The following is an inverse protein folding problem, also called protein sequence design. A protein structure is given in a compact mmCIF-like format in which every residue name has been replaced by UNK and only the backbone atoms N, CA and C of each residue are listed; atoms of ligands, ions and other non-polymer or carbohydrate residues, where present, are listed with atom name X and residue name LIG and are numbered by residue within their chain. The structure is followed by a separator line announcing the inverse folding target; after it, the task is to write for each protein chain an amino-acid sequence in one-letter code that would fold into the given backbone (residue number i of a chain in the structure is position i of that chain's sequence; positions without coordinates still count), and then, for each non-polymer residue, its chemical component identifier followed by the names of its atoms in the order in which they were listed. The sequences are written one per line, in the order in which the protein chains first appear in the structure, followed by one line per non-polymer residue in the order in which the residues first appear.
data_IF_570849648649
#
_entry.id   IF_570849648649
#
_cell.length_a   1.000
_cell.length_b   1.000
_cell.length_c   1.000
_cell.angle_alpha   90.00
_cell.angle_beta   90.00
_cell.angle_gamma   90.00
#
_symmetry.space_group_name_H-M   'P 1'
#
loop_
_entity.id
_entity.type
_entity.pdbx_description
1 polymer ?
#
# COMPACT_ATOMS: atom_id res chain seq x y z
N UNK A 1 27.10 3.14 -12.83
CA UNK A 1 25.50 3.37 -12.95
C UNK A 1 24.95 4.14 -12.10
N UNK A 2 23.95 5.05 -12.63
CA UNK A 2 23.53 5.79 -11.38
C UNK A 2 22.62 4.80 -10.11
N UNK A 3 22.59 5.19 -9.18
CA UNK A 3 21.57 4.79 -8.35
C UNK A 3 20.09 4.59 -8.62
N UNK A 4 19.75 4.79 -9.05
CA UNK A 4 18.12 4.91 -9.95
C UNK A 4 18.51 3.63 -11.05
N UNK A 5 19.29 3.91 -11.57
CA UNK A 5 19.62 2.78 -12.91
C UNK A 5 19.71 1.31 -11.70
N UNK A 6 20.78 1.39 -10.63
CA UNK A 6 21.16 0.29 -9.89
C UNK A 6 20.00 -0.35 -9.18
N UNK A 7 18.88 0.69 -8.53
CA UNK A 7 17.90 0.31 -8.23
C UNK A 7 16.53 -0.53 -9.05
N UNK A 8 16.19 -0.17 -10.13
CA UNK A 8 15.59 -0.69 -11.45
C UNK A 8 16.17 -1.73 -11.74
N UNK A 9 17.49 -1.70 -11.85
CA UNK A 9 18.12 -3.60 -12.16
C UNK A 9 17.79 -4.45 -10.84
N UNK A 10 18.28 -4.09 -9.70
CA UNK A 10 17.33 -5.30 -8.17
C UNK A 10 16.49 -5.23 -8.46
N UNK A 11 15.45 -4.23 -8.81
CA UNK A 11 14.05 -4.64 -8.91
C UNK A 11 14.01 -5.52 -9.89
N UNK A 12 14.78 -5.68 -11.06
CA UNK A 12 14.46 -6.46 -11.74
C UNK A 12 14.82 -7.95 -11.67
N UNK A 13 15.67 -7.76 -11.38
CA UNK A 13 16.97 -9.07 -10.31
C UNK A 13 15.94 -9.58 -9.59
N UNK A 14 15.33 -9.10 -8.67
CA UNK A 14 14.79 -9.87 -7.36
C UNK A 14 13.30 -10.39 -8.13
N UNK A 15 12.73 -9.72 -9.10
CA UNK A 15 11.47 -10.60 -9.78
C UNK A 15 11.92 -11.60 -10.76
N UNK A 16 12.87 -11.74 -11.19
CA UNK A 16 13.54 -13.04 -12.03
C UNK A 16 14.12 -14.14 -11.55
N UNK A 17 13.96 -13.29 -10.13
CA UNK A 17 15.52 -14.16 -9.48
C UNK A 17 14.56 -15.74 -9.54
N UNK A 18 15.76 -17.00 -9.81
CA UNK A 18 15.51 -18.27 -9.98
C UNK A 18 14.69 -19.02 -8.10
N UNK A 19 15.53 -18.40 -7.39
CA UNK A 19 15.10 -19.51 -5.82
C UNK A 19 13.96 -18.61 -5.60
N UNK A 20 12.95 -19.62 -5.29
CA UNK A 20 11.54 -19.60 -4.95
C UNK A 20 10.97 -18.64 -3.81
N UNK A 21 12.20 -19.35 -2.67
CA UNK A 21 11.67 -18.89 -1.30
C UNK A 21 12.64 -17.76 -1.34
N UNK A 22 13.35 -17.27 -1.81
CA UNK A 22 14.39 -15.86 -1.68
C UNK A 22 13.52 -15.12 -2.46
N UNK A 23 13.32 -15.29 -3.48
CA UNK A 23 12.22 -14.29 -4.57
C UNK A 23 10.89 -13.92 -3.45
N UNK A 24 10.11 -14.95 -2.87
CA UNK A 24 9.06 -14.94 -2.10
C UNK A 24 9.80 -13.57 -0.89
N UNK A 25 10.70 -14.32 -0.34
CA UNK A 25 10.91 -13.73 0.87
C UNK A 25 11.29 -11.67 0.58
N UNK A 26 11.43 -11.12 -0.55
CA UNK A 26 11.95 -9.65 -1.69
C UNK A 26 10.27 -9.59 -1.78
N UNK A 27 9.30 -10.43 -2.38
CA UNK A 27 8.28 -9.79 -2.66
C UNK A 27 6.91 -9.77 -2.05
N UNK A 28 6.77 -10.72 -0.56
CA UNK A 28 5.89 -10.94 0.10
C UNK A 28 6.33 -9.72 1.29
N UNK A 29 6.72 -8.87 1.97
CA UNK A 29 6.54 -8.13 3.19
C UNK A 29 6.11 -7.19 2.49
N UNK A 30 5.98 -6.35 1.12
CA UNK A 30 4.94 -5.51 0.35
C UNK A 30 3.58 -5.60 0.67
N UNK A 31 3.39 -7.05 0.73
CA UNK A 31 1.83 -7.62 0.28
C UNK A 31 1.75 -7.99 1.97
N UNK A 32 2.18 -8.18 2.53
CA UNK A 32 2.15 -8.46 3.96
C UNK A 32 1.52 -7.06 5.10
N UNK A 33 2.56 -5.93 4.97
CA UNK A 33 1.96 -4.55 5.13
C UNK A 33 0.83 -3.98 4.65
N UNK A 34 0.45 -4.53 3.06
CA UNK A 34 -0.79 -4.18 2.86
C UNK A 34 -1.83 -4.95 3.36
N UNK A 35 -1.79 -5.71 3.36
CA UNK A 35 -2.69 -6.86 4.25
C UNK A 35 -3.38 -6.12 5.54
N UNK A 36 -1.97 -5.85 6.23
CA UNK A 36 -1.82 -5.46 7.77
C UNK A 36 -2.59 -4.34 7.84
N UNK A 37 -2.26 -3.33 6.76
CA UNK A 37 -3.48 -1.68 6.91
C UNK A 37 -4.44 -2.15 6.51
N UNK A 38 -5.01 -3.13 5.40
CA UNK A 38 -6.47 -3.21 5.28
C UNK A 38 -7.53 -3.98 6.21
N UNK A 39 -6.64 -4.77 6.81
CA UNK A 39 -7.32 -5.15 8.68
C UNK A 39 -7.33 -4.02 9.74
N UNK A 40 -6.27 -3.10 9.95
CA UNK A 40 -6.56 -2.45 11.11
C UNK A 40 -7.44 -1.03 10.74
N UNK A 41 -6.87 -0.94 9.37
CA UNK A 41 -7.75 0.07 9.10
C UNK A 41 -9.40 -0.22 9.00
N UNK A 42 -9.75 -1.60 8.80
CA UNK A 42 -10.90 -1.81 8.37
C UNK A 42 -12.00 -1.88 10.05
N UNK A 43 -10.73 -2.46 11.21
CA UNK A 43 -11.07 -2.36 12.82
C UNK A 43 -11.48 -1.02 13.12
N UNK A 44 -10.56 -0.10 12.59
CA UNK A 44 -10.71 1.17 13.13
C UNK A 44 -12.31 1.94 12.77
N UNK A 45 -11.96 1.98 11.40
CA UNK A 45 -13.10 2.18 10.70
C UNK A 45 -14.54 1.85 10.92
N UNK A 46 -14.59 0.52 11.29
CA UNK A 46 -15.87 -0.26 12.22
C UNK A 46 -16.60 0.33 13.16
N UNK A 47 -15.31 0.91 14.16
CA UNK A 47 -16.03 1.59 15.29
C UNK A 47 -16.06 2.86 15.29
N UNK A 48 -15.84 3.44 14.01
CA UNK A 48 -15.55 4.82 14.43
C UNK A 48 -16.96 5.01 13.30
N UNK A 49 -17.65 4.02 12.90
CA UNK A 49 -18.82 4.28 11.77
C UNK A 49 -19.99 3.66 12.57
N UNK A 50 -19.64 2.75 13.74
CA UNK A 50 -20.91 2.25 14.52
C UNK A 50 -21.25 2.57 15.52
N UNK A 51 -20.60 3.99 15.97
CA UNK A 51 -20.66 4.72 17.12
C UNK A 51 -20.96 6.25 16.10
N UNK A 52 -20.85 6.86 15.12
CA UNK A 52 -20.91 7.75 14.23
C UNK A 52 -22.72 7.53 13.78
N UNK A 53 -22.70 6.42 13.32
CA UNK A 53 -24.28 6.21 12.72
C UNK A 53 -25.07 5.24 13.54
N UNK A 54 -24.52 4.82 14.31
CA UNK A 54 -25.61 3.56 15.02
C UNK A 54 -25.49 3.99 16.48
N UNK A 55 -24.70 4.82 17.33
CA UNK A 55 -24.41 5.15 18.67
C UNK A 55 -24.10 4.00 19.59
N UNK A 56 -23.73 2.76 18.85
CA UNK A 56 -23.06 1.69 19.40
C UNK A 56 -21.86 1.05 18.86
N UNK A 57 -20.71 1.88 19.73
CA UNK A 57 -19.31 1.48 19.34
C UNK A 57 -19.48 0.47 20.07
N UNK A 58 -20.15 -0.62 20.19
CA UNK A 58 -20.08 -2.15 20.38
C UNK A 58 -20.13 -2.85 19.61
N UNK A 59 -20.66 -2.85 17.83
CA UNK A 59 -21.63 -3.37 17.42
C UNK A 59 -19.66 -4.15 16.51
N UNK A 60 -20.77 -5.36 16.05
CA UNK A 60 -19.89 -6.59 15.44
C UNK A 60 -19.57 -5.85 13.90
N UNK A 61 -18.34 -6.20 13.18
CA UNK A 61 -18.14 -5.94 11.86
C UNK A 61 -19.00 -5.95 11.59
N UNK A 62 -19.70 -7.40 11.28
CA UNK A 62 -20.73 -7.71 9.74
C UNK A 62 -22.32 -6.62 10.12
N UNK A 63 -22.43 -6.85 11.09
CA UNK A 63 -23.32 -5.76 11.78
C UNK A 63 -23.11 -3.97 11.39
N UNK A 64 -21.69 -3.68 11.57
CA UNK A 64 -21.55 -2.44 10.95
C UNK A 64 -21.16 -2.16 9.02
N UNK A 65 -20.53 -3.40 9.07
CA UNK A 65 -20.88 -3.45 7.35
C UNK A 65 -22.24 -3.10 7.18
N UNK A 66 -23.01 -4.07 7.46
CA UNK A 66 -24.63 -4.15 6.92
C UNK A 66 -26.08 -2.92 7.10
N UNK A 67 -25.14 -1.99 8.29
CA UNK A 67 -25.95 -1.02 8.25
C UNK A 67 -25.64 0.37 8.54
N UNK A 68 -24.12 0.55 8.33
CA UNK A 68 -23.25 1.78 8.18
C UNK A 68 -23.12 1.81 6.83
N UNK A 69 -22.98 3.21 5.78
CA UNK A 69 -22.90 3.50 4.96
C UNK A 69 -20.98 2.71 4.69
N UNK A 70 -21.16 2.35 3.38
CA UNK A 70 -19.83 1.28 2.96
C UNK A 70 -18.92 2.11 2.54
N UNK A 71 -18.58 3.71 2.19
CA UNK A 71 -18.07 4.86 1.70
C UNK A 71 -16.91 4.66 2.89
N UNK A 72 -17.18 5.25 4.03
CA UNK A 72 -16.00 5.03 5.33
C UNK A 72 -15.06 4.17 4.87
N UNK A 73 -15.58 2.94 5.08
CA UNK A 73 -14.65 1.70 4.96
C UNK A 73 -14.07 1.36 3.74
N UNK A 74 -14.82 1.80 2.72
CA UNK A 74 -14.06 1.82 1.27
C UNK A 74 -12.57 2.51 0.89
N UNK A 75 -13.09 3.76 1.67
CA UNK A 75 -12.18 4.94 1.60
C UNK A 75 -10.85 4.73 2.47
N UNK A 76 -11.35 4.36 3.84
CA UNK A 76 -10.49 4.55 4.85
C UNK A 76 -9.15 2.78 4.28
N UNK A 77 -9.73 2.07 3.90
CA UNK A 77 -9.12 0.92 3.40
C UNK A 77 -8.00 1.39 2.15
N UNK A 78 -8.35 2.17 1.24
CA UNK A 78 -7.85 2.36 0.26
C UNK A 78 -7.24 3.62 0.54
N UNK A 79 -7.30 4.38 1.11
CA UNK A 79 -6.02 5.40 1.32
C UNK A 79 -5.30 5.08 2.09
N UNK A 80 -5.27 4.29 3.16
CA UNK A 80 -4.17 3.58 4.00
C UNK A 80 -3.00 2.79 2.97
N UNK A 81 -3.95 2.05 2.37
CA UNK A 81 -3.24 0.71 1.24
C UNK A 81 -2.27 1.59 0.71
N UNK A 82 -2.99 2.14 -0.39
CA UNK A 82 -2.15 3.63 -1.49
C UNK A 82 -1.00 4.04 -0.82
N UNK A 83 -1.49 4.85 0.87
CA UNK A 83 -0.38 5.82 1.12
C UNK A 83 0.78 4.71 1.41
N UNK A 84 0.74 3.44 2.07
CA UNK A 84 1.52 2.39 2.84
C UNK A 84 2.31 2.10 1.51
N UNK A 85 1.69 1.97 0.55
CA UNK A 85 2.92 1.42 -0.79
C UNK A 85 3.70 2.37 -1.21
N UNK A 86 3.15 3.98 -1.77
CA UNK A 86 3.59 5.13 -1.87
C UNK A 86 4.93 5.30 -0.45
N UNK A 87 4.96 5.12 0.29
CA UNK A 87 5.76 5.74 1.54
C UNK A 87 6.59 4.14 1.83
N UNK A 88 6.29 3.20 1.34
CA UNK A 88 7.01 1.70 1.43
C UNK A 88 8.07 1.81 -0.01
N UNK A 89 7.63 2.28 -1.03
CA UNK A 89 8.12 2.53 -2.08
C UNK A 89 9.21 3.49 -2.26
N UNK A 90 8.98 4.82 -2.14
CA UNK A 90 9.75 5.61 -1.41
C UNK A 90 10.83 5.87 -0.52
N UNK A 91 10.60 5.01 0.87
CA UNK A 91 11.55 5.21 1.91
C UNK A 91 12.30 3.95 2.13
N UNK A 92 12.04 2.31 1.66
CA UNK A 92 12.30 1.35 2.07
C UNK A 92 12.76 0.57 0.39
N UNK A 93 12.66 0.72 -0.16
CA UNK A 93 12.85 -0.07 -1.16
C UNK A 93 13.96 0.72 -2.28
N UNK A 94 14.16 1.90 -2.03
CA UNK A 94 15.55 2.39 -2.13
C UNK A 94 16.36 2.14 -1.66
N UNK A 95 16.19 2.61 -0.19
CA UNK A 95 17.18 1.66 0.87
C UNK A 95 17.99 0.66 1.11
N UNK A 96 16.84 -0.31 0.72
CA UNK A 96 17.26 -2.04 0.28
C UNK A 96 18.05 -2.28 -0.75
N UNK A 97 17.75 -1.53 -1.86
CA UNK A 97 18.57 -2.05 -3.29
C UNK A 97 19.45 -1.11 -3.54
N UNK A 98 20.04 0.06 -2.64
CA UNK A 98 21.17 1.12 -3.48
C UNK A 98 22.11 0.86 -2.57
N UNK A 99 21.71 0.41 -0.81
CA UNK A 99 23.15 0.34 0.16
C UNK A 99 23.54 -0.73 -0.06
N UNK A 100 24.76 -1.06 -0.16
CA UNK A 100 25.82 -2.18 0.26
C UNK A 100 25.44 -2.55 1.72
N UNK A 101 25.29 -2.45 2.19
CA UNK A 101 25.18 -2.64 3.89
C UNK A 101 24.20 -1.44 4.49
N UNK A 102 22.80 -1.50 4.51
CA UNK A 102 22.03 -1.23 5.03
C UNK A 102 21.81 -1.37 6.54
N UNK A 103 21.70 -0.20 7.30
CA UNK A 103 21.56 -0.47 9.06
C UNK A 103 19.81 -1.18 9.16
N UNK A 104 19.88 -2.33 9.38
CA UNK A 104 18.89 -3.24 9.98
C UNK A 104 17.69 -2.91 10.92
N UNK A 105 18.24 -2.15 11.87
CA UNK A 105 17.53 -1.51 12.90
C UNK A 105 16.78 -0.35 12.31
N UNK A 106 17.10 0.78 11.51
CA UNK A 106 17.10 1.89 10.86
C UNK A 106 15.84 1.69 9.70
N UNK A 107 15.93 0.44 9.44
CA UNK A 107 14.92 -0.09 8.57
C UNK A 107 13.82 -0.78 9.17
N UNK A 108 13.98 -1.23 10.08
CA UNK A 108 12.77 -2.08 10.59
C UNK A 108 11.79 -0.84 11.63
N UNK A 109 12.59 -0.02 12.25
CA UNK A 109 11.88 1.30 12.84
C UNK A 109 11.39 2.32 11.55
N UNK A 110 11.77 2.49 10.49
CA UNK A 110 11.16 3.33 9.45
C UNK A 110 10.17 1.97 9.33
N UNK A 111 10.07 0.78 9.02
CA UNK A 111 9.10 -0.05 8.41
C UNK A 111 7.72 0.18 9.67
N UNK A 112 8.19 0.12 10.48
CA UNK A 112 7.08 0.21 12.16
C UNK A 112 6.39 1.61 11.80
N UNK A 113 7.32 2.56 11.55
CA UNK A 113 6.79 3.92 11.80
C UNK A 113 5.89 3.92 10.37
N UNK A 114 5.91 3.48 9.23
CA UNK A 114 5.27 3.66 8.16
C UNK A 114 4.07 3.03 8.47
N UNK A 115 3.81 1.62 8.98
CA UNK A 115 2.73 1.08 9.10
C UNK A 115 1.87 1.48 10.67
N UNK A 116 2.47 2.35 11.26
CA UNK A 116 1.89 3.22 12.54
C UNK A 116 1.12 3.70 11.85
N UNK A 117 1.73 5.04 11.12
CA UNK A 117 1.44 6.09 10.71
C UNK A 117 0.10 5.77 9.33
N UNK A 118 0.29 4.89 8.73
CA UNK A 118 -0.63 4.61 7.14
C UNK A 118 -1.95 3.39 7.75
N UNK A 119 -1.67 2.61 9.05
CA UNK A 119 -2.48 2.20 9.00
C UNK A 119 -3.37 2.25 10.61
N UNK A 120 -3.03 3.07 11.20
CA UNK A 120 -3.82 3.40 12.57
C UNK A 120 -3.51 4.85 12.76
N UNK A 121 -2.41 5.92 12.72
CA UNK A 121 -3.01 7.36 12.45
C UNK A 121 -3.71 7.58 11.48
N UNK A 122 -3.65 7.20 10.20
CA UNK A 122 -4.34 8.00 9.33
C UNK A 122 -5.77 7.68 9.08
N UNK A 123 -6.22 6.24 9.16
CA UNK A 123 -7.56 6.08 9.70
C UNK A 123 -8.14 6.56 10.50
N UNK A 124 -7.48 7.18 12.10
CA UNK A 124 -8.46 7.81 12.93
C UNK A 124 -8.45 9.23 12.80
N UNK A 125 -7.94 9.84 11.85
CA UNK A 125 -7.81 10.84 11.20
C UNK A 125 -9.46 11.24 10.10
N UNK A 126 -9.03 10.28 9.01
CA UNK A 126 -9.38 10.46 7.82
C UNK A 126 -11.40 9.80 7.69
N UNK A 127 -10.95 8.68 8.75
CA UNK A 127 -12.16 8.25 8.77
C UNK A 127 -13.48 8.84 9.84
N UNK A 128 -12.83 9.52 10.67
CA UNK A 128 -14.52 10.18 11.14
C UNK A 128 -14.71 11.44 10.20
N UNK A 129 -13.88 12.12 10.10
CA UNK A 129 -13.80 13.19 9.05
C UNK A 129 -15.05 12.93 7.60
N UNK A 130 -14.44 11.19 7.95
CA UNK A 130 -15.34 11.29 5.93
C UNK A 130 -16.53 10.66 7.11
N UNK A 131 -17.02 10.28 7.72
CA UNK A 131 -18.21 9.90 8.65
C UNK A 131 -19.15 11.27 8.15
N UNK A 132 -18.44 11.73 8.95
CA UNK A 132 -19.18 13.55 9.84
C UNK A 132 -19.30 14.04 8.26
N UNK A 133 -18.98 13.74 7.01
CA UNK A 133 -19.22 14.28 5.56
C UNK A 133 -20.41 13.80 5.01
N UNK A 134 -20.47 12.19 5.06
CA UNK A 134 -21.50 11.25 4.73
C UNK A 134 -22.84 11.87 5.70
N UNK A 135 -22.37 12.02 6.92
CA UNK A 135 -23.83 12.60 7.71
C UNK A 135 -24.75 14.00 7.30
N UNK A 136 -23.76 15.00 7.05
CA UNK A 136 -23.90 16.47 6.64
C UNK A 136 -24.83 16.03 5.48
N UNK A 137 -24.30 15.14 4.19
CA UNK A 137 -24.93 15.21 3.09
C UNK A 137 -26.07 14.87 3.13
N UNK A 138 -26.18 13.68 4.48
CA UNK A 138 -27.60 12.87 4.63
C UNK A 138 -28.87 13.90 4.86
N UNK A 139 -27.98 14.83 6.18
CA UNK A 139 -28.66 15.51 6.75
C UNK A 139 -29.77 16.99 5.46
N UNK A 140 -28.91 17.21 4.81
CA UNK A 140 -29.05 17.79 3.26
C UNK A 140 -29.71 17.41 2.68
N UNK A 141 -30.15 16.26 2.06
CA UNK A 141 -30.77 15.31 1.18
C UNK A 141 -32.22 15.44 1.69
N UNK A 142 -32.28 15.05 3.55
CA UNK A 142 -33.77 14.91 4.51
C UNK A 142 -34.27 15.78 4.82
N UNK A 143 -33.94 17.11 3.78
CA UNK A 143 -34.80 18.98 4.17
C UNK A 143 -34.50 19.00 5.42
N UNK A 144 -33.96 18.42 6.37
CA UNK A 144 -33.26 19.06 7.90
C UNK A 144 -32.57 19.93 7.80
N UNK A 145 -33.07 21.72 8.31
CA UNK A 145 -31.89 22.13 8.37
C UNK A 145 -30.43 22.08 8.88
N UNK A 146 -29.85 22.55 8.49
CA UNK A 146 -28.38 22.26 8.51
C UNK A 146 -27.68 22.14 10.10
N UNK A 147 -28.09 20.92 10.47
CA UNK A 147 -27.90 20.52 12.31
C UNK A 147 -26.51 20.33 12.78
N UNK A 148 -25.26 19.65 11.50
CA UNK A 148 -23.89 19.73 11.61
C UNK A 148 -23.57 20.90 11.20
N UNK A 149 -22.28 21.02 11.44
CA UNK A 149 -21.57 23.03 10.99
C UNK A 149 -20.20 21.99 9.72
N UNK A 150 -20.04 22.95 9.20
CA UNK A 150 -19.06 22.54 8.32
C UNK A 150 -17.47 22.61 8.52
N UNK A 151 -17.09 21.64 8.55
CA UNK A 151 -15.95 21.65 8.89
C UNK A 151 -14.64 22.71 7.84
N UNK A 152 -14.61 24.02 8.20
CA UNK A 152 -13.43 24.94 7.59
C UNK A 152 -12.37 25.01 7.73
N UNK A 153 -11.84 24.71 9.48
CA UNK A 153 -10.19 24.84 10.13
C UNK A 153 -9.68 23.61 10.22
N UNK A 154 -8.28 23.64 10.07
CA UNK A 154 -7.38 22.58 9.98
C UNK A 154 -7.86 22.37 12.01
N UNK A 155 -8.06 23.44 12.69
CA UNK A 155 -8.46 22.73 14.19
C UNK A 155 -9.56 22.06 14.36
N UNK A 156 -10.82 22.44 13.59
CA UNK A 156 -12.16 21.71 13.72
C UNK A 156 -11.54 20.18 12.58
N UNK A 157 -10.87 20.05 11.97
CA UNK A 157 -10.77 18.85 11.38
C UNK A 157 -9.58 17.75 12.48
N UNK A 158 -8.81 18.43 13.32
CA UNK A 158 -8.27 17.63 14.11
C UNK A 158 -8.86 17.44 15.67
N UNK A 159 -10.00 18.23 15.51
CA UNK A 159 -10.76 17.90 16.78
C UNK A 159 -11.88 16.90 16.39
N UNK A 160 -11.92 17.53 15.24
CA UNK A 160 -13.22 16.05 14.99
C UNK A 160 -12.67 14.79 14.66
N UNK A 161 -11.44 14.52 14.07
CA UNK A 161 -10.51 13.81 14.47
C UNK A 161 -10.11 13.11 15.90
N UNK A 162 -9.98 13.47 16.46
CA UNK A 162 -9.60 13.44 17.97
C UNK A 162 -10.68 12.56 18.65
N UNK A 163 -12.12 13.69 18.81
CA UNK A 163 -13.36 13.50 19.16
C UNK A 163 -13.90 11.85 18.48
N UNK A 164 -14.17 12.38 17.08
CA UNK A 164 -14.54 10.59 16.28
C UNK A 164 -13.54 9.02 17.18
N UNK A 165 -12.01 9.43 16.88
CA UNK A 165 -11.43 8.25 17.45
C UNK A 165 -11.10 7.98 18.91
N UNK A 166 -12.14 8.76 19.47
CA UNK A 166 -12.38 7.73 20.96
C UNK A 166 -12.96 6.38 21.14
N UNK A 167 -13.93 6.18 20.20
CA UNK A 167 -14.28 4.92 20.02
C UNK A 167 -13.58 3.89 20.10
N UNK A 168 -12.30 4.27 18.77
CA UNK A 168 -11.51 3.40 18.04
C UNK A 168 -9.98 2.70 19.15
N UNK A 169 -10.43 4.22 20.24
CA UNK A 169 -9.06 3.97 21.69
C UNK A 169 -8.99 1.90 22.19
N UNK A 170 -10.16 0.98 22.10
CA UNK A 170 -9.88 0.17 22.35
C UNK A 170 -9.48 -1.09 21.56
N UNK A 171 -9.18 -0.47 20.53
CA UNK A 171 -8.96 -1.52 19.32
C UNK A 171 -7.32 -1.11 18.48
N UNK A 172 -6.86 0.18 19.05
CA UNK A 172 -5.79 0.69 18.99
C UNK A 172 -4.51 -0.04 19.20
N UNK A 173 -4.45 -0.47 20.04
CA UNK A 173 -3.20 -1.34 21.00
C UNK A 173 -3.09 -2.57 19.98
N UNK A 174 -4.13 -3.23 19.45
CA UNK A 174 -4.26 -4.49 19.05
C UNK A 174 -3.58 -4.23 17.94
N UNK A 175 -4.29 -3.22 16.86
CA UNK A 175 -4.32 -2.66 15.86
C UNK A 175 -2.28 -2.24 15.85
N UNK A 176 -2.00 -1.52 16.69
CA UNK A 176 -0.66 -1.32 16.67
C UNK A 176 0.47 -1.95 16.92
N UNK A 177 -0.03 -3.24 17.92
CA UNK A 177 0.73 -4.42 17.97
C UNK A 177 0.69 -5.66 16.69
N UNK A 178 -0.58 -5.84 16.00
CA UNK A 178 -0.37 -6.16 14.74
C UNK A 178 0.30 -6.05 13.60
N UNK A 179 0.06 -4.20 13.66
CA UNK A 179 1.75 -3.43 12.54
C UNK A 179 2.96 -3.38 13.09
N UNK A 180 3.17 -3.49 14.18
CA UNK A 180 4.88 -4.08 14.59
C UNK A 180 5.16 -5.22 14.17
N UNK A 181 4.24 -6.03 14.67
CA UNK A 181 4.68 -7.35 14.55
C UNK A 181 5.03 -8.20 12.29
N UNK A 182 3.49 -7.50 12.14
CA UNK A 182 4.16 -7.61 10.42
C UNK A 182 5.06 -6.75 10.25
N UNK A 183 5.62 -5.83 10.08
CA UNK A 183 6.32 -4.88 9.69
C UNK A 183 7.31 -5.05 10.14
N UNK A 184 7.97 -5.76 11.50
CA UNK A 184 9.10 -6.11 11.87
C UNK A 184 9.23 -7.78 11.30
N UNK A 185 8.25 -8.36 11.24
CA UNK A 185 8.57 -9.80 10.63
C UNK A 185 8.90 -9.65 9.09
N UNK A 186 7.92 -9.02 8.19
CA UNK A 186 7.95 -8.38 6.76
C UNK A 186 9.50 -7.73 6.52
N UNK A 187 10.45 -7.25 7.54
CA UNK A 187 11.52 -6.28 7.19
C UNK A 187 12.46 -7.81 7.53
N UNK A 188 12.81 -8.13 8.48
CA UNK A 188 13.56 -9.36 8.56
C UNK A 188 13.37 -10.43 7.52
N UNK A 189 11.97 -10.79 6.91
CA UNK A 189 12.24 -11.88 5.80
C UNK A 189 12.77 -11.15 4.64
N UNK A 190 12.46 -9.80 4.35
CA UNK A 190 13.17 -9.06 3.36
C UNK A 190 14.70 -8.91 3.68
N UNK A 191 14.81 -8.70 4.78
CA UNK A 191 16.93 -8.83 4.90
C UNK A 191 17.06 -9.92 4.66
N UNK A 192 16.50 -11.04 5.31
CA UNK A 192 17.25 -12.15 5.14
C UNK A 192 17.26 -12.71 3.91
N UNK A 193 16.35 -12.50 3.05
CA UNK A 193 16.12 -12.65 1.38
C UNK A 193 17.41 -12.41 0.80
N UNK A 194 17.61 -10.59 1.13
CA UNK A 194 18.75 -9.93 0.44
C UNK A 194 19.97 -10.53 1.08
N UNK A 195 19.96 -10.82 2.31
CA UNK A 195 21.57 -11.35 2.41
C UNK A 195 22.09 -12.30 1.58
N UNK A 196 20.75 -13.35 1.69
CA UNK A 196 20.79 -14.74 1.04
C UNK A 196 21.00 -14.39 -1.04
N UNK A 197 20.52 -13.29 -1.54
CA UNK A 197 20.57 -13.17 -3.23
C UNK A 197 21.77 -12.55 -2.77
N UNK A 198 22.52 -11.56 -2.06
CA UNK A 198 24.09 -11.30 -2.23
C UNK A 198 25.07 -12.01 -2.24
N UNK A 199 24.78 -13.16 -0.90
CA UNK A 199 25.67 -14.35 -0.96
C UNK A 199 25.68 -15.06 -1.79
N UNK A 200 24.87 -15.36 -2.64
CA UNK A 200 24.68 -16.06 -4.10
C UNK A 200 25.55 -15.83 -5.34
N UNK A 201 25.38 -14.17 -5.34
CA UNK A 201 26.01 -13.60 -6.31
C UNK A 201 27.89 -13.51 -5.85
N UNK A 202 27.78 -13.78 -4.94
CA UNK A 202 28.75 -13.57 -4.74
C UNK A 202 30.03 -15.12 -4.82
N UNK A 203 29.09 -15.70 -4.51
CA UNK A 203 29.50 -17.64 -4.61
C UNK A 203 29.77 -17.65 -6.35
N UNK A 204 28.69 -17.30 -6.86
CA UNK A 204 28.65 -17.40 -8.23
C UNK A 204 28.49 -16.85 -9.17
N UNK A 205 30.04 -16.09 -9.81
CA UNK A 205 30.09 -15.14 -10.62
C UNK A 205 29.44 -15.59 -11.95
N UNK A 206 29.59 -16.56 -12.39
CA UNK A 206 28.71 -17.03 -13.83
C UNK A 206 27.35 -16.92 -13.49
N UNK A 207 26.80 -17.29 -12.66
CA UNK A 207 25.25 -16.86 -12.20
C UNK A 207 24.53 -15.03 -12.74
N UNK A 208 25.65 -14.80 -11.79
CA UNK A 208 25.48 -13.19 -11.61
C UNK A 208 25.44 -12.58 -12.99
N UNK A 209 26.88 -13.08 -13.61
CA UNK A 209 26.59 -12.45 -14.84
C UNK A 209 25.31 -12.30 -16.28
N UNK A 210 25.35 -14.30 -15.97
CA UNK A 210 23.83 -14.14 -16.81
C UNK A 210 21.95 -13.93 -16.41
N UNK A 211 22.56 -13.32 -15.19
CA UNK A 211 20.76 -12.91 -14.37
C UNK A 211 21.22 -11.33 -14.39
N UNK A 212 21.99 -10.86 -14.67
CA UNK A 212 21.67 -9.29 -15.03
C UNK A 212 21.95 -9.32 -17.01
N UNK A 213 22.42 -10.16 -17.36
CA UNK A 213 21.62 -9.90 -19.43
C UNK A 213 20.58 -10.38 -18.76
N UNK A 214 20.08 -11.44 -18.37
CA UNK A 214 18.60 -11.90 -18.41
C UNK A 214 17.67 -10.39 -17.75
N UNK A 215 18.09 -9.97 -16.74
CA UNK A 215 17.34 -8.83 -16.24
C UNK A 215 17.39 -7.84 -17.02
N UNK A 216 18.56 -7.11 -17.68
CA UNK A 216 18.28 -6.21 -18.76
C UNK A 216 17.43 -6.73 -20.07
N UNK A 217 17.41 -7.84 -20.91
CA UNK A 217 16.49 -8.50 -21.43
C UNK A 217 15.04 -8.38 -21.03
N UNK A 218 14.69 -8.72 -19.80
CA UNK A 218 13.60 -8.50 -19.44
C UNK A 218 12.70 -8.06 -19.29
N UNK A 219 11.53 -7.72 -20.21
CA UNK A 219 10.53 -6.65 -19.87
C UNK A 219 9.76 -6.73 -18.75
N UNK A 220 9.89 -5.05 -18.27
CA UNK A 220 9.49 -4.98 -16.90
C UNK A 220 7.65 -4.67 -16.99
N UNK A 221 7.07 -5.38 -15.59
CA UNK A 221 5.78 -5.51 -15.66
C UNK A 221 5.41 -4.30 -16.23
N UNK A 222 5.63 -2.77 -16.04
CA UNK A 222 5.55 -2.19 -16.64
C UNK A 222 5.15 -1.65 -18.13
N UNK A 223 6.21 -2.31 -18.82
CA UNK A 223 5.94 -2.42 -20.47
C UNK A 223 5.53 -3.37 -20.79
N UNK A 224 5.23 -4.52 -20.07
CA UNK A 224 3.60 -5.73 -20.07
C UNK A 224 2.32 -5.10 -20.10
N UNK A 225 2.23 -4.06 -18.72
CA UNK A 225 0.73 -3.65 -19.18
C UNK A 225 1.01 -2.02 -20.15
N UNK A 226 1.74 -1.76 -20.56
CA UNK A 226 1.91 -0.53 -21.73
C UNK A 226 1.84 -1.48 -22.85
N UNK A 227 2.32 -2.46 -23.22
CA UNK A 227 2.13 -3.38 -24.40
C UNK A 227 0.88 -3.72 -24.11
N UNK A 228 0.31 -4.18 -23.05
CA UNK A 228 -1.16 -4.77 -23.05
C UNK A 228 -2.07 -3.63 -23.03
N UNK A 229 -1.81 -2.42 -22.75
CA UNK A 229 -2.56 -0.76 -23.17
C UNK A 229 -2.67 -0.31 -24.50
N UNK A 230 -1.48 -0.50 -25.07
CA UNK A 230 -1.08 -0.50 -26.93
C UNK A 230 -2.06 -1.51 -27.11
N UNK A 231 -2.13 -2.85 -27.13
CA UNK A 231 -3.09 -3.66 -27.44
C UNK A 231 -4.42 -3.75 -27.31
N UNK A 232 -4.97 -2.70 -26.58
CA UNK A 232 -6.64 -2.69 -26.38
C UNK A 232 -6.59 -1.12 -27.72
N UNK A 233 -7.38 -1.44 -28.99
CA UNK A 233 -7.75 -0.74 -29.67
C UNK A 233 -8.58 0.62 -29.10
N UNK A 234 -9.02 0.81 -27.93
CA UNK A 234 -9.50 2.24 -27.37
C UNK A 234 -8.51 3.09 -26.96
N UNK A 235 -7.22 3.42 -26.83
CA UNK A 235 -6.49 4.33 -26.57
C UNK A 235 -5.38 4.59 -28.30
N UNK A 236 -5.88 3.52 -29.20
CA UNK A 236 -5.02 4.46 -30.31
C UNK A 236 -6.23 4.14 -31.67
N UNK A 237 -6.66 4.74 -31.67
CA UNK A 237 -7.79 5.09 -32.90
C UNK A 237 -7.06 5.30 -34.25
N UNK A 238 -5.12 4.24 -33.83
CA UNK A 238 -4.73 4.51 -35.65
C UNK A 238 -4.59 2.65 -35.55
N UNK A 239 -5.64 2.47 -36.68
CA UNK A 239 -5.65 1.57 -37.67
C UNK A 239 -4.74 0.77 -37.80
N UNK A 240 -3.80 -0.77 -37.76
CA UNK A 240 -2.77 -1.10 -38.04
C UNK A 240 -3.06 -1.18 -39.96
N UNK A 241 -2.43 -0.62 -40.72
CA UNK A 241 -2.02 -0.47 -41.78
C UNK A 241 -1.66 -1.87 -41.97
N UNK A 242 -2.06 -2.99 -42.81
CA UNK A 242 -1.30 -4.51 -43.14
C UNK A 242 -0.17 -4.56 -43.66
N UNK A 243 0.55 -5.19 -43.48
CA UNK A 243 1.68 -5.27 -44.46
C UNK A 243 1.32 -5.24 -45.92
N UNK A 244 1.87 -4.23 -46.86
CA UNK A 244 1.77 -4.24 -47.86
C UNK A 244 3.40 -5.24 -47.85
N UNK A 245 2.47 -6.31 -49.20
CA UNK A 245 3.16 -7.38 -49.61
C UNK A 245 4.11 -6.54 -51.00
N UNK A 246 6.07 -6.51 -50.51
CA UNK A 246 6.92 -5.89 -51.85
C UNK A 246 6.61 -7.29 -52.48
N UNK A 247 6.20 -7.41 -53.67
CA UNK A 247 6.14 -8.24 -54.93
C UNK A 247 7.20 -7.41 -55.50
N UNK A 248 8.33 -7.85 -55.18
CA UNK A 248 9.27 -7.48 -56.40
C UNK A 248 9.96 -8.85 -57.32
N UNK A 249 9.42 -8.43 -58.42
CA UNK A 249 9.63 -9.19 -59.76
C UNK A 249 11.37 -9.32 -59.94
#
# INVERSE_FOLDING_TARGET
MSSADQAHLMSRLSSTWPFRDERRALTWPVHAGLLANCVTSSLIATRINSDMFLYDAKAKFLDSIRKCPKSPFVFGVYSSGVTYFMLYQMLITPKVFNELTPCPSCLAINSIAIGLTTGVLLPMLATPYLAHYVLINKESVAGKGKSLPVVNNLLEFLTLGWEGSKPARSVIATCAAIQMIVSFGAMYVMLWGRERMFNTLELDSDLARRLVAEAQTSSSFKQKILDFLRRIPLVNGAIPEAPENERVV
#
